data_IF_136013986963
#
_entry.id   IF_136013986963
#
_cell.length_a   1.000
_cell.length_b   1.000
_cell.length_c   1.000
_cell.angle_alpha   90.00
_cell.angle_beta   90.00
_cell.angle_gamma   90.00
#
_symmetry.space_group_name_H-M   'P 1'
#
loop_
_entity.id
_entity.type
_entity.pdbx_description
1 polymer ?
#
# COMPACT_ATOMS: atom_id res chain seq x y z
N UNK A 1 10.03 -6.02 22.04
CA UNK A 1 10.13 -6.82 21.00
C UNK A 1 9.93 -6.28 19.61
N UNK A 2 10.95 -6.40 19.08
CA UNK A 2 10.75 -6.13 17.61
C UNK A 2 9.95 -7.00 16.98
N UNK A 3 8.75 -6.97 16.16
CA UNK A 3 7.90 -7.86 15.79
C UNK A 3 8.11 -8.16 14.71
N UNK A 4 9.68 -7.30 14.14
CA UNK A 4 9.80 -7.65 12.78
C UNK A 4 11.14 -8.42 12.44
N UNK A 5 10.77 -9.14 12.11
CA UNK A 5 11.98 -11.04 11.61
C UNK A 5 12.50 -10.66 10.52
N UNK A 6 14.00 -9.93 10.23
CA UNK A 6 14.14 -9.93 8.87
C UNK A 6 14.21 -10.90 8.27
N UNK A 7 13.32 -11.12 6.67
CA UNK A 7 13.86 -11.83 5.19
C UNK A 7 15.03 -11.60 5.12
N UNK A 8 15.58 -12.29 4.19
CA UNK A 8 16.97 -12.29 3.80
C UNK A 8 16.45 -12.03 2.04
N UNK A 9 17.27 -11.17 1.53
CA UNK A 9 16.92 -10.75 0.05
C UNK A 9 16.41 -11.70 -1.23
N UNK A 10 17.48 -12.68 -0.88
CA UNK A 10 16.80 -13.62 -1.90
C UNK A 10 16.25 -14.49 -1.93
N UNK A 11 15.33 -14.26 -0.61
CA UNK A 11 13.85 -14.78 0.09
C UNK A 11 12.86 -13.98 -0.11
N UNK A 12 12.83 -12.68 -0.57
CA UNK A 12 11.65 -11.17 -0.28
C UNK A 12 10.91 -12.02 -1.69
N UNK A 13 11.21 -13.02 -2.83
CA UNK A 13 10.26 -12.67 -3.48
C UNK A 13 8.69 -13.64 -3.19
N UNK A 14 9.32 -14.76 -2.34
CA UNK A 14 8.57 -15.88 -1.38
C UNK A 14 7.49 -15.33 -1.17
N UNK A 15 7.45 -14.22 -0.58
CA UNK A 15 6.47 -13.03 0.15
C UNK A 15 5.34 -12.64 -0.93
N UNK A 16 5.58 -12.85 -2.33
CA UNK A 16 4.76 -12.44 -3.49
C UNK A 16 4.37 -13.54 -4.38
N UNK A 17 5.15 -14.02 -4.33
CA UNK A 17 4.84 -15.60 -5.41
C UNK A 17 3.32 -15.96 -5.56
N UNK A 18 2.45 -15.91 -4.05
CA UNK A 18 1.44 -16.40 -3.90
C UNK A 18 0.29 -15.43 -4.53
N UNK A 19 0.72 -14.35 -5.17
CA UNK A 19 -0.23 -13.27 -5.47
C UNK A 19 -1.03 -12.35 -4.83
N UNK A 20 -0.63 -11.91 -3.57
CA UNK A 20 -1.55 -11.25 -2.68
C UNK A 20 -1.90 -10.14 -3.10
N UNK A 21 -2.87 -9.59 -2.59
CA UNK A 21 -3.23 -8.06 -2.67
C UNK A 21 -2.10 -7.49 -1.28
N UNK A 22 -1.22 -6.15 -2.05
CA UNK A 22 -0.59 -5.78 -0.92
C UNK A 22 -1.09 -4.55 -0.68
N UNK A 23 -0.39 -3.88 0.07
CA UNK A 23 -0.45 -2.25 0.56
C UNK A 23 1.14 -1.67 0.21
N UNK A 24 0.66 -0.26 -1.01
CA UNK A 24 1.96 0.35 -1.09
C UNK A 24 1.75 1.99 -0.60
N UNK A 25 3.03 1.58 0.09
CA UNK A 25 3.06 3.04 1.16
C UNK A 25 3.81 3.68 0.59
N UNK A 26 3.99 5.28 0.48
CA UNK A 26 4.58 6.59 0.30
C UNK A 26 4.78 7.85 1.03
N UNK A 27 5.60 8.39 0.85
CA UNK A 27 5.78 9.68 1.39
C UNK A 27 5.90 11.05 0.87
N UNK A 28 5.10 12.13 1.13
CA UNK A 28 5.36 13.26 0.95
C UNK A 28 6.64 14.05 1.65
N UNK A 29 8.06 13.80 1.32
CA UNK A 29 9.02 14.93 2.22
C UNK A 29 8.53 15.87 2.67
N UNK A 30 8.31 17.39 1.38
CA UNK A 30 7.69 18.65 1.79
C UNK A 30 6.89 18.78 2.50
N UNK A 31 5.09 18.24 2.21
CA UNK A 31 4.11 18.03 3.37
C UNK A 31 4.09 17.28 4.30
N UNK A 32 5.77 16.46 4.99
CA UNK A 32 5.56 15.64 5.25
C UNK A 32 4.26 14.68 5.71
N UNK A 33 3.66 13.89 4.43
CA UNK A 33 2.37 13.68 4.32
C UNK A 33 3.04 11.92 3.92
N UNK A 34 2.20 11.22 4.54
CA UNK A 34 2.43 9.32 4.20
C UNK A 34 1.06 9.56 4.00
N UNK A 35 1.01 8.29 2.49
CA UNK A 35 -0.01 7.73 1.82
C UNK A 35 0.39 6.31 2.37
N UNK A 36 -1.11 5.35 1.82
CA UNK A 36 -1.13 4.24 1.55
C UNK A 36 -2.07 3.61 0.60
N UNK A 37 -1.80 3.04 -0.51
CA UNK A 37 -3.02 2.43 -1.33
C UNK A 37 -3.20 1.01 -1.08
N UNK A 38 -4.17 0.03 -1.59
CA UNK A 38 -4.51 -0.72 -2.29
C UNK A 38 -3.82 -1.68 -3.43
N UNK A 39 -2.85 -2.43 -3.71
CA UNK A 39 -2.79 -3.21 -5.09
C UNK A 39 -2.71 -4.21 -5.06
N UNK A 40 -3.85 -5.01 -6.36
CA UNK A 40 -3.35 -6.39 -6.42
C UNK A 40 -3.02 -6.63 -7.59
N UNK A 41 -2.14 -5.69 -8.10
CA UNK A 41 -1.43 -5.86 -9.51
C UNK A 41 0.46 -5.49 -9.25
N UNK A 42 1.17 -6.78 -8.25
CA UNK A 42 2.33 -6.71 -8.29
C UNK A 42 2.63 -8.16 -8.44
N UNK A 43 4.14 -8.54 -8.69
CA UNK A 43 5.00 -8.99 -9.28
C UNK A 43 6.57 -9.44 -9.30
N UNK A 44 6.87 -10.49 -8.10
CA UNK A 44 8.42 -10.65 -8.50
C UNK A 44 8.96 -10.63 -10.03
N UNK A 45 10.19 -10.33 -10.29
CA UNK A 45 10.19 -10.08 -11.89
C UNK A 45 12.03 -10.58 -11.80
N UNK A 46 12.44 -10.55 -10.87
CA UNK A 46 14.03 -11.56 -10.77
C UNK A 46 14.29 -11.53 -9.41
N UNK A 47 14.76 -12.89 -8.98
CA UNK A 47 15.20 -12.76 -7.64
C UNK A 47 16.79 -12.95 -6.94
N UNK A 48 17.29 -12.59 -7.79
CA UNK A 48 18.39 -12.19 -7.16
C UNK A 48 19.30 -11.55 -8.82
N UNK A 49 19.67 -9.81 -8.61
CA UNK A 49 18.79 -9.04 -7.28
C UNK A 49 17.69 -9.28 -6.57
N UNK A 50 16.90 -8.67 -6.11
CA UNK A 50 15.59 -9.05 -6.30
C UNK A 50 14.72 -8.02 -6.79
N UNK A 51 13.66 -8.16 -7.58
CA UNK A 51 12.70 -6.90 -8.29
C UNK A 51 11.76 -7.28 -8.22
N UNK A 52 10.91 -6.50 -7.92
CA UNK A 52 9.44 -6.33 -7.95
C UNK A 52 8.58 -5.27 -8.60
N UNK A 53 8.12 -5.93 -9.83
CA UNK A 53 7.23 -4.47 -10.47
C UNK A 53 5.30 -4.39 -9.37
N UNK A 54 5.47 -3.19 -9.51
CA UNK A 54 4.12 -2.87 -8.95
C UNK A 54 3.21 -2.24 -10.17
N UNK A 55 1.92 -2.30 -10.61
CA UNK A 55 1.47 -1.29 -11.12
C UNK A 55 0.60 0.10 -10.39
N UNK A 56 0.81 1.43 -10.96
CA UNK A 56 0.45 2.09 -9.94
C UNK A 56 -0.72 3.29 -11.00
N UNK A 57 -1.53 3.13 -11.03
CA UNK A 57 -2.55 4.06 -11.86
C UNK A 57 -2.10 5.58 -11.89
N UNK A 58 -1.84 6.40 -12.90
CA UNK A 58 -1.68 7.48 -13.30
C UNK A 58 -2.52 8.59 -12.04
N UNK A 59 -3.99 8.39 -11.95
CA UNK A 59 -4.35 9.45 -11.09
C UNK A 59 -4.37 9.24 -9.87
N UNK A 60 -3.43 7.98 -9.14
CA UNK A 60 -3.33 8.06 -7.55
C UNK A 60 -2.64 8.94 -7.36
N UNK A 61 -2.52 9.85 -6.18
CA UNK A 61 -1.38 10.82 -5.39
C UNK A 61 -0.15 9.68 -4.96
N UNK A 62 -0.54 8.47 -4.99
CA UNK A 62 0.74 7.27 -4.90
C UNK A 62 1.72 7.58 -6.31
N UNK A 63 1.25 7.58 -6.97
CA UNK A 63 2.18 7.53 -8.25
C UNK A 63 3.00 9.17 -8.17
N UNK A 64 2.61 10.22 -8.01
CA UNK A 64 3.08 11.06 -7.70
C UNK A 64 4.09 11.36 -6.83
N UNK A 65 3.75 11.06 -5.82
CA UNK A 65 4.62 10.38 -4.44
C UNK A 65 6.01 9.58 -5.01
N UNK A 66 5.88 8.74 -5.38
CA UNK A 66 6.54 7.26 -5.10
C UNK A 66 7.55 8.05 -7.06
N UNK A 67 6.64 8.85 -7.73
CA UNK A 67 7.83 9.53 -8.45
C UNK A 67 9.06 10.68 -8.31
N UNK A 68 8.20 11.44 -7.25
CA UNK A 68 8.92 12.00 -6.98
C UNK A 68 10.08 11.77 -5.89
N UNK A 69 9.72 10.65 -5.06
CA UNK A 69 10.94 10.65 -3.83
C UNK A 69 11.39 9.16 -4.45
N UNK A 70 11.32 8.64 -5.55
CA UNK A 70 12.09 7.76 -5.88
C UNK A 70 11.75 6.28 -4.87
N UNK A 71 11.05 6.34 -3.97
CA UNK A 71 10.81 5.28 -2.80
C UNK A 71 9.24 5.18 -2.63
N UNK A 72 9.46 3.42 -2.41
CA UNK A 72 7.67 3.14 -1.91
C UNK A 72 7.99 1.94 -1.05
N UNK A 73 6.68 1.56 -0.11
CA UNK A 73 7.30 0.70 0.71
C UNK A 73 6.32 -0.78 0.19
N UNK A 74 6.14 -2.12 0.58
CA UNK A 74 5.34 -2.87 0.33
C UNK A 74 4.74 -3.89 1.75
N UNK A 75 3.98 -3.94 2.07
CA UNK A 75 3.07 -4.72 3.22
C UNK A 75 2.07 -5.68 2.73
N UNK A 76 2.25 -6.92 2.89
CA UNK A 76 1.37 -7.65 2.88
C UNK A 76 0.43 -8.30 3.60
N UNK A 77 -0.72 -7.19 3.59
CA UNK A 77 -2.48 -7.15 4.22
C UNK A 77 -2.61 -8.49 4.92
N UNK A 78 -2.81 -9.18 6.42
CA UNK A 78 -3.25 -10.31 6.37
C UNK A 78 -4.65 -10.33 6.47
N UNK A 79 -5.82 -11.58 6.87
CA UNK A 79 -7.20 -11.25 7.21
C UNK A 79 -7.69 -10.19 8.09
N UNK A 80 -6.97 -10.29 9.18
CA UNK A 80 -7.55 -9.22 10.28
C UNK A 80 -7.66 -7.63 9.59
N UNK A 81 -6.75 -7.55 8.30
CA UNK A 81 -6.76 -5.76 7.74
C UNK A 81 -7.73 -6.07 6.33
N UNK A 82 -8.36 -6.49 6.19
CA UNK A 82 -8.84 -6.70 5.05
C UNK A 82 -10.19 -5.06 4.95
N UNK A 83 -10.41 -4.86 6.16
CA UNK A 83 -11.22 -4.19 5.79
C UNK A 83 -10.70 -2.54 5.49
N UNK A 84 -9.50 -2.55 6.23
CA UNK A 84 -8.46 -1.09 6.39
C UNK A 84 -8.06 -1.63 4.38
N UNK A 85 -7.47 -2.58 4.32
CA UNK A 85 -7.48 -2.94 2.77
C UNK A 85 -8.16 -1.92 2.12
N UNK A 86 -9.61 -2.52 2.14
CA UNK A 86 -10.60 -1.95 1.76
C UNK A 86 -10.68 -0.62 1.43
N UNK A 87 -10.82 0.36 2.45
CA UNK A 87 -10.99 1.72 2.76
C UNK A 87 -9.69 2.32 2.21
N UNK A 88 -8.39 2.13 2.38
CA UNK A 88 -7.53 2.84 1.69
C UNK A 88 -7.49 2.79 0.41
N UNK A 89 -8.42 1.65 -0.29
CA UNK A 89 -8.06 1.49 -1.82
C UNK A 89 -9.19 2.30 -2.34
N UNK A 90 -10.21 2.73 -1.34
CA UNK A 90 -11.04 3.00 -1.90
C UNK A 90 -11.75 4.40 -2.05
N UNK A 91 -10.16 5.62 -1.48
CA UNK A 91 -10.33 6.99 -1.52
C UNK A 91 -8.68 7.17 -2.10
N UNK A 92 -8.91 8.13 -2.37
CA UNK A 92 -7.22 8.96 -2.72
C UNK A 92 -6.79 9.64 -2.02
N UNK A 93 -5.69 9.99 -1.42
CA UNK A 93 -4.66 10.51 -0.12
C UNK A 93 -4.99 12.05 -0.30
N UNK A 94 -4.97 12.39 -2.01
CA UNK A 94 -4.97 13.96 -2.51
C UNK A 94 -5.69 14.60 -1.31
N UNK A 95 -7.04 14.46 -0.56
CA UNK A 95 -8.14 15.06 -0.61
C UNK A 95 -8.13 15.03 1.12
N UNK A 96 -7.75 13.40 1.27
CA UNK A 96 -7.91 12.74 2.90
C UNK A 96 -6.80 11.97 3.20
N UNK A 97 -6.32 12.46 4.90
CA UNK A 97 -5.47 11.55 5.52
C UNK A 97 -5.68 10.07 5.43
N UNK A 98 -5.46 9.39 4.20
CA UNK A 98 -5.58 8.08 4.72
C UNK A 98 -5.21 6.73 5.93
N UNK A 99 -3.82 7.56 6.87
CA UNK A 99 -3.68 6.57 7.31
C UNK A 99 -4.11 7.04 8.85
N UNK A 100 -5.27 7.76 8.99
CA UNK A 100 -6.52 8.02 10.00
C UNK A 100 -7.57 6.59 9.58
N UNK A 101 -7.22 6.13 8.35
CA UNK A 101 -8.30 4.88 8.27
C UNK A 101 -8.13 3.61 9.15
N UNK A 102 -6.59 3.87 9.14
CA UNK A 102 -6.36 2.45 9.83
C UNK A 102 -5.82 2.83 11.37
N UNK A 103 -6.62 3.79 12.11
CA UNK A 103 -6.59 4.12 13.39
C UNK A 103 -7.65 3.56 13.59
N UNK A 104 -9.38 3.44 13.00
CA UNK A 104 -10.42 2.68 13.68
C UNK A 104 -10.47 1.03 13.94
N UNK A 105 -10.85 0.45 14.73
CA UNK A 105 -11.10 -1.11 14.18
C UNK A 105 -12.20 -1.22 13.03
N UNK A 106 -11.65 -1.45 12.28
CA UNK A 106 -13.04 -2.45 10.70
C UNK A 106 -13.30 -1.21 9.76
N UNK A 107 -12.04 -0.29 9.85
CA UNK A 107 -12.18 0.34 8.60
C UNK A 107 -13.40 1.27 8.36
N UNK A 108 -14.30 1.54 8.75
CA UNK A 108 -15.57 2.10 8.62
C UNK A 108 -15.91 3.54 8.77
N UNK A 109 -15.96 4.29 7.67
CA UNK A 109 -16.08 5.28 7.43
C UNK A 109 -17.84 6.14 8.54
N UNK A 110 -17.67 7.15 9.47
CA UNK A 110 -18.39 7.31 9.80
C UNK A 110 -19.29 8.52 8.56
N UNK A 111 -19.50 7.87 8.09
CA UNK A 111 -20.61 8.32 6.82
C UNK A 111 -20.68 7.47 5.44
N UNK A 112 -21.62 7.18 5.24
CA UNK A 112 -21.74 6.63 3.62
C UNK A 112 -22.10 7.77 2.54
N UNK A 113 -21.12 7.31 1.72
CA UNK A 113 -20.94 7.99 0.98
C UNK A 113 -21.64 7.09 -0.73
N UNK A 114 -22.73 7.24 -1.81
CA UNK A 114 -22.90 6.46 -2.27
C UNK A 114 -22.14 6.08 -3.66
N UNK A 115 -22.24 4.90 -3.95
CA UNK A 115 -21.60 4.54 -4.75
C UNK A 115 -21.72 5.37 -6.37
N UNK A 116 -20.60 5.66 -6.92
CA UNK A 116 -21.17 6.51 -8.31
C UNK A 116 -20.99 5.37 -9.27
N UNK A 117 -21.79 5.16 -9.78
CA UNK A 117 -21.25 4.58 -10.93
C UNK A 117 -21.20 5.16 -12.23
#
# INVERSE_FOLDING_TARGET
MNHFRPVELRHASRLLNHGPTVLITSRDETLDRRNVMAAAWSMPVEFEPPRIAIVVDKSTWSRELIERSGQFGIVIPGVSAANWTYAVGSVSGRDEDKIQLLRHPGGERSGTRPARH
#
